data_IF_282322457791
#
_entry.id   IF_282322457791
#
_cell.length_a   1.000
_cell.length_b   1.000
_cell.length_c   1.000
_cell.angle_alpha   90.00
_cell.angle_beta   90.00
_cell.angle_gamma   90.00
#
_symmetry.space_group_name_H-M   'P 1'
#
loop_
_entity.id
_entity.type
_entity.pdbx_description
1 polymer ?
#
# COMPACT_ATOMS: atom_id res chain seq x y z
N UNK A 1 18.62 -51.99 -39.72
CA UNK A 1 18.57 -50.91 -39.16
C UNK A 1 17.39 -50.64 -38.91
N UNK A 2 17.35 -50.32 -37.48
CA UNK A 2 16.24 -50.45 -36.72
C UNK A 2 16.17 -48.71 -36.30
N UNK A 3 15.40 -48.08 -37.32
CA UNK A 3 14.50 -46.61 -36.63
C UNK A 3 13.78 -46.04 -35.40
N UNK A 4 14.56 -45.51 -34.44
CA UNK A 4 14.50 -45.40 -33.77
C UNK A 4 13.44 -43.97 -33.86
N UNK A 5 11.62 -43.98 -33.88
CA UNK A 5 10.97 -42.48 -33.52
C UNK A 5 10.67 -42.18 -32.75
N UNK A 6 11.29 -40.69 -32.13
CA UNK A 6 11.46 -39.87 -30.91
C UNK A 6 10.06 -39.52 -30.92
N UNK A 7 9.05 -40.04 -30.04
CA UNK A 7 8.06 -38.75 -29.70
C UNK A 7 8.67 -37.93 -28.73
N UNK A 8 8.16 -36.66 -29.07
CA UNK A 8 8.36 -35.22 -28.69
C UNK A 8 7.77 -35.15 -27.13
N UNK A 9 7.68 -35.96 -26.53
CA UNK A 9 6.78 -35.83 -25.08
C UNK A 9 6.77 -33.90 -24.98
N UNK A 10 5.82 -32.97 -25.56
CA UNK A 10 5.47 -31.85 -24.83
C UNK A 10 5.37 -32.03 -23.31
N UNK A 11 5.95 -31.76 -22.61
CA UNK A 11 5.56 -31.48 -21.25
C UNK A 11 4.91 -29.82 -21.35
N UNK A 12 3.20 -30.16 -20.65
CA UNK A 12 2.50 -29.04 -20.69
C UNK A 12 2.84 -27.64 -19.79
N UNK A 13 2.44 -26.34 -20.67
CA UNK A 13 3.60 -25.55 -19.82
C UNK A 13 2.68 -25.31 -18.82
N UNK A 14 3.27 -25.00 -18.12
CA UNK A 14 2.92 -24.98 -16.44
C UNK A 14 2.31 -23.55 -16.35
N UNK A 15 1.11 -23.47 -16.12
CA UNK A 15 0.70 -21.69 -16.18
C UNK A 15 1.77 -21.32 -14.63
N UNK A 16 1.61 -19.76 -14.83
CA UNK A 16 2.78 -19.55 -13.76
C UNK A 16 1.73 -19.24 -12.42
N UNK A 17 1.87 -19.15 -11.11
CA UNK A 17 0.86 -19.17 -10.34
C UNK A 17 0.88 -17.29 -10.29
N UNK A 18 -0.47 -17.00 -9.69
CA UNK A 18 -0.71 -15.72 -9.10
C UNK A 18 -0.30 -15.45 -8.05
N UNK A 19 0.37 -14.32 -7.10
CA UNK A 19 0.65 -14.65 -5.51
C UNK A 19 0.40 -12.80 -5.54
N UNK A 20 -0.53 -12.77 -4.87
CA UNK A 20 -1.16 -10.97 -4.79
C UNK A 20 -0.55 -10.86 -2.87
N UNK A 21 0.07 -10.00 -2.90
CA UNK A 21 0.76 -9.43 -1.60
C UNK A 21 0.18 -8.06 -1.22
N UNK A 22 -1.10 -7.87 -0.79
CA UNK A 22 -2.03 -6.41 -0.26
C UNK A 22 -2.57 -6.85 0.97
N UNK A 23 -2.68 -5.88 2.28
CA UNK A 23 -3.45 -5.43 3.31
C UNK A 23 -3.86 -4.27 3.74
N UNK A 24 -5.24 -3.98 3.92
CA UNK A 24 -5.60 -2.95 4.18
C UNK A 24 -4.74 -2.73 5.15
N UNK A 25 -4.42 -1.01 5.72
CA UNK A 25 -3.96 -0.33 6.62
C UNK A 25 -4.11 -0.78 7.72
N UNK A 26 -2.75 -0.96 8.46
CA UNK A 26 -2.73 -1.69 9.79
C UNK A 26 -2.01 -0.09 10.80
N UNK A 27 -1.82 0.99 10.19
CA UNK A 27 -1.45 2.14 10.56
C UNK A 27 -2.26 3.82 10.96
N UNK A 28 -2.04 4.25 11.83
CA UNK A 28 -2.71 5.67 11.72
C UNK A 28 -2.16 6.49 10.70
N UNK A 29 -2.41 7.62 10.58
CA UNK A 29 -2.02 9.01 9.69
C UNK A 29 -0.45 9.31 10.48
N UNK A 30 -0.47 9.08 11.69
CA UNK A 30 0.78 9.26 12.76
C UNK A 30 1.88 7.95 12.38
N UNK A 31 1.53 7.21 11.75
CA UNK A 31 2.68 6.01 11.69
C UNK A 31 2.60 5.02 12.57
N UNK A 32 1.56 5.23 13.99
CA UNK A 32 1.22 4.00 14.61
C UNK A 32 0.64 3.50 14.30
N UNK A 33 0.87 1.99 15.10
CA UNK A 33 -0.62 0.67 14.64
C UNK A 33 -1.72 0.48 15.11
N UNK A 34 -2.33 0.21 14.48
CA UNK A 34 -3.91 0.49 15.22
C UNK A 34 -3.84 -0.97 16.27
N UNK A 35 -3.12 -1.86 16.33
CA UNK A 35 -2.47 -2.92 16.88
C UNK A 35 -1.56 -3.81 16.42
N UNK A 36 -1.46 -4.89 17.00
CA UNK A 36 -0.29 -5.84 17.10
C UNK A 36 -0.28 -7.07 16.20
N UNK A 37 -1.69 -7.33 15.59
CA UNK A 37 -2.42 -8.02 14.76
C UNK A 37 -1.76 -8.27 13.04
N UNK A 38 -1.13 -7.04 12.82
CA UNK A 38 -0.29 -7.59 11.28
C UNK A 38 0.83 -8.42 11.51
N UNK A 39 1.70 -8.56 12.54
CA UNK A 39 2.49 -9.52 12.99
C UNK A 39 2.10 -10.92 12.60
N UNK A 40 0.94 -11.44 13.27
CA UNK A 40 0.58 -12.64 12.94
C UNK A 40 0.10 -13.17 11.73
N UNK A 41 0.07 -11.74 10.50
CA UNK A 41 -0.38 -12.69 9.27
C UNK A 41 1.18 -12.77 8.81
N UNK A 42 2.02 -12.31 9.36
CA UNK A 42 3.49 -12.56 8.74
C UNK A 42 4.72 -13.51 9.14
N UNK A 43 3.51 -13.97 9.64
CA UNK A 43 4.19 -15.98 10.32
C UNK A 43 4.23 -16.68 9.30
N UNK A 44 5.42 -17.71 9.37
CA UNK A 44 5.06 -18.72 7.86
C UNK A 44 3.95 -19.69 7.80
N UNK A 45 3.07 -19.66 8.70
CA UNK A 45 1.61 -20.12 8.86
C UNK A 45 0.65 -18.77 8.77
N UNK A 46 0.91 -17.57 8.76
CA UNK A 46 0.04 -16.19 8.51
C UNK A 46 -0.41 -16.37 7.29
N UNK A 47 -1.47 -15.35 6.92
CA UNK A 47 -2.07 -15.35 5.75
C UNK A 47 -1.00 -14.77 4.96
N UNK A 48 -0.05 -13.82 4.68
CA UNK A 48 0.51 -13.06 3.52
C UNK A 48 1.96 -14.22 3.87
N UNK A 49 2.28 -14.87 5.15
CA UNK A 49 3.57 -15.06 5.20
C UNK A 49 3.37 -16.45 4.92
N UNK A 50 2.64 -17.49 4.66
CA UNK A 50 1.93 -18.47 3.97
C UNK A 50 2.53 -18.83 2.85
N UNK A 51 2.43 -17.28 2.06
CA UNK A 51 2.67 -16.92 0.26
C UNK A 51 4.05 -16.99 -0.02
N UNK A 52 4.91 -16.76 0.99
CA UNK A 52 6.54 -16.63 0.82
C UNK A 52 7.12 -17.37 1.44
N UNK A 53 6.91 -18.09 2.74
CA UNK A 53 7.29 -19.43 3.24
C UNK A 53 7.03 -20.85 2.55
N UNK A 54 5.68 -21.04 2.50
CA UNK A 54 5.65 -22.32 1.72
C UNK A 54 6.61 -22.50 0.48
N UNK A 55 7.26 -24.12 0.28
CA UNK A 55 8.06 -24.18 -1.02
C UNK A 55 6.85 -23.96 -2.29
N UNK A 56 7.58 -23.65 -3.29
CA UNK A 56 6.58 -23.99 -4.26
C UNK A 56 7.44 -24.21 -6.04
N UNK A 57 7.01 -25.14 -6.57
CA UNK A 57 7.67 -25.64 -7.85
C UNK A 57 7.32 -25.19 -9.09
N UNK A 58 7.64 -23.85 -9.44
CA UNK A 58 6.78 -23.52 -10.69
C UNK A 58 7.25 -21.83 -10.74
N UNK A 59 6.91 -21.03 -12.01
CA UNK A 59 6.95 -19.46 -11.97
C UNK A 59 5.76 -18.66 -11.53
N UNK A 60 6.07 -17.81 -10.03
CA UNK A 60 4.98 -17.04 -9.99
C UNK A 60 5.60 -15.58 -10.13
N UNK A 61 3.89 -15.09 -11.18
CA UNK A 61 3.89 -13.86 -10.98
C UNK A 61 3.10 -12.94 -9.78
N UNK A 62 4.12 -12.19 -8.98
CA UNK A 62 3.49 -11.14 -7.71
C UNK A 62 3.17 -9.94 -8.25
N UNK A 63 2.02 -9.46 -7.11
CA UNK A 63 1.53 -8.55 -7.54
C UNK A 63 1.28 -7.64 -6.12
N UNK A 64 2.41 -6.88 -6.04
CA UNK A 64 2.55 -6.54 -4.71
C UNK A 64 2.26 -5.01 -4.40
N UNK A 65 1.33 -4.84 -3.35
CA UNK A 65 0.91 -3.64 -3.02
C UNK A 65 2.20 -2.63 -2.33
N UNK A 66 2.63 -0.97 -2.90
CA UNK A 66 3.57 -0.60 -2.19
C UNK A 66 3.34 -0.18 -0.87
N UNK A 67 1.74 -0.41 -0.40
CA UNK A 67 1.31 0.46 1.11
C UNK A 67 1.85 -0.68 1.95
N UNK A 68 1.56 -1.80 1.26
CA UNK A 68 1.49 -2.72 2.33
C UNK A 68 3.33 -3.39 2.93
N UNK A 69 4.22 -3.17 2.25
CA UNK A 69 5.58 -3.23 1.65
C UNK A 69 5.93 -2.27 3.01
N UNK A 70 5.99 -1.23 2.84
CA UNK A 70 6.23 0.19 3.77
C UNK A 70 5.82 -0.40 4.94
N UNK A 71 4.20 -0.51 5.38
CA UNK A 71 4.09 -0.93 6.99
C UNK A 71 4.98 -2.17 7.18
N UNK A 72 5.02 -2.88 6.67
CA UNK A 72 5.85 -4.37 6.53
C UNK A 72 7.50 -3.05 7.37
N UNK A 73 8.20 -3.10 6.51
CA UNK A 73 9.22 -1.88 6.66
C UNK A 73 9.13 -1.08 8.13
N UNK A 74 8.34 -0.45 7.99
CA UNK A 74 8.13 0.43 9.53
C UNK A 74 7.98 -0.65 10.82
N UNK A 75 7.44 -1.74 10.33
CA UNK A 75 7.44 -2.88 11.84
C UNK A 75 8.84 -3.05 11.63
N UNK A 76 9.64 -3.52 10.67
CA UNK A 76 11.12 -3.86 10.47
C UNK A 76 11.99 -2.92 11.26
N UNK A 77 11.72 -1.57 11.40
CA UNK A 77 11.99 -0.33 12.27
C UNK A 77 11.92 0.17 13.67
N UNK A 78 11.25 -1.00 14.16
CA UNK A 78 10.70 -0.97 15.66
C UNK A 78 9.32 0.09 15.58
N UNK A 79 8.24 -0.16 16.00
CA UNK A 79 7.18 0.44 16.05
C UNK A 79 6.69 0.39 17.44
N UNK A 80 5.44 1.66 17.31
CA UNK A 80 4.38 0.96 18.66
C UNK A 80 2.88 1.14 17.78
N UNK A 81 1.81 0.61 19.14
CA UNK A 81 0.51 0.57 18.61
C UNK A 81 0.00 1.53 20.14
N UNK A 82 -1.00 1.63 19.78
CA UNK A 82 -2.03 2.78 20.07
C UNK A 82 -1.90 2.69 21.72
N UNK A 83 -2.19 0.91 21.98
CA UNK A 83 -2.69 1.18 23.45
C UNK A 83 -1.45 1.18 23.92
N UNK A 84 -0.08 1.06 23.33
CA UNK A 84 1.21 1.64 24.42
C UNK A 84 1.90 -0.06 24.73
N UNK A 85 1.26 -0.98 24.60
CA UNK A 85 2.00 -2.00 24.67
C UNK A 85 3.18 -2.46 23.69
N UNK A 86 3.95 -2.96 24.44
CA UNK A 86 5.36 -3.51 23.40
C UNK A 86 4.72 -3.88 22.20
N UNK A 87 5.04 -3.93 20.93
CA UNK A 87 5.00 -5.16 19.78
C UNK A 87 5.97 -6.22 19.58
N UNK A 88 5.42 -7.23 19.44
CA UNK A 88 6.19 -8.54 19.06
C UNK A 88 7.10 -8.52 17.41
N UNK A 89 5.84 -7.95 16.71
CA UNK A 89 6.53 -7.95 15.21
C UNK A 89 7.62 -7.61 14.29
N UNK A 90 8.57 -6.54 15.23
CA UNK A 90 9.75 -6.49 15.28
C UNK A 90 10.73 -7.18 13.49
N UNK A 91 10.90 -8.19 14.95
CA UNK A 91 11.84 -9.65 14.37
C UNK A 91 10.96 -10.16 13.26
N UNK A 92 9.66 -10.53 13.33
CA UNK A 92 8.82 -10.77 12.31
C UNK A 92 8.70 -10.24 11.41
N UNK A 93 8.66 -8.84 11.23
CA UNK A 93 8.64 -8.35 9.69
C UNK A 93 9.91 -8.19 9.12
N UNK A 94 11.28 -8.10 9.83
CA UNK A 94 12.66 -8.64 9.24
C UNK A 94 13.00 -10.17 8.51
N UNK A 95 12.30 -10.87 9.34
CA UNK A 95 12.49 -12.31 8.40
C UNK A 95 11.32 -12.21 7.38
N UNK A 96 10.24 -11.61 7.21
CA UNK A 96 9.67 -11.87 6.18
C UNK A 96 9.77 -11.17 5.07
N UNK A 97 10.62 -9.99 5.21
CA UNK A 97 11.08 -9.23 4.01
C UNK A 97 12.11 -9.75 3.49
N UNK A 98 13.13 -10.76 4.43
CA UNK A 98 14.83 -11.07 4.00
C UNK A 98 13.57 -12.75 2.89
N UNK A 99 12.95 -12.93 3.54
CA UNK A 99 12.06 -14.14 2.81
C UNK A 99 11.45 -14.40 1.55
N UNK A 100 10.81 -13.05 1.75
CA UNK A 100 9.90 -12.14 -0.16
C UNK A 100 11.22 -11.63 -1.12
N UNK A 101 12.48 -11.22 -0.46
CA UNK A 101 13.41 -10.86 -1.03
C UNK A 101 14.00 -11.94 -1.83
N UNK A 102 14.85 -12.78 -1.01
CA UNK A 102 14.84 -14.20 -1.51
C UNK A 102 13.90 -14.89 -2.67
N UNK A 103 12.82 -15.00 -2.16
CA UNK A 103 11.82 -15.87 -3.19
C UNK A 103 11.10 -14.72 -4.22
N UNK A 104 11.53 -13.88 -4.37
CA UNK A 104 11.35 -13.19 -5.53
C UNK A 104 12.04 -12.41 -6.75
N UNK A 105 13.77 -12.80 -6.12
CA UNK A 105 14.97 -12.37 -6.47
C UNK A 105 14.82 -12.48 -7.87
N UNK A 106 13.88 -13.12 -8.69
CA UNK A 106 14.13 -13.62 -9.95
C UNK A 106 13.12 -14.24 -10.83
N UNK A 107 12.11 -13.54 -9.83
CA UNK A 107 10.68 -13.60 -10.29
C UNK A 107 10.31 -11.99 -10.87
N UNK A 108 9.07 -12.00 -11.90
CA UNK A 108 8.40 -10.87 -12.26
C UNK A 108 7.41 -10.63 -11.35
N UNK A 109 7.49 -9.41 -10.65
CA UNK A 109 7.32 -8.34 -10.01
C UNK A 109 6.37 -7.43 -10.33
N UNK A 110 4.94 -7.68 -10.58
CA UNK A 110 4.04 -6.34 -10.91
C UNK A 110 3.64 -5.43 -9.69
N UNK A 111 3.46 -4.00 -9.75
CA UNK A 111 2.88 -3.36 -8.91
C UNK A 111 1.98 -2.75 -9.06
N UNK A 112 0.87 -3.51 -7.56
CA UNK A 112 -0.39 -2.40 -7.39
C UNK A 112 -0.36 -1.43 -7.47
N UNK A 113 -1.66 -0.48 -7.47
CA UNK A 113 -2.21 0.71 -7.19
C UNK A 113 -1.73 0.95 -6.05
N UNK A 114 -0.80 1.72 -4.98
CA UNK A 114 -0.69 2.06 -4.07
C UNK A 114 -1.89 2.04 -2.76
N UNK A 115 -1.77 1.05 -1.96
CA UNK A 115 -3.21 0.73 -0.27
C UNK A 115 -4.03 -0.51 -1.50
N UNK A 116 -3.96 -0.65 -2.93
CA UNK A 116 -4.98 -1.46 -3.12
C UNK A 116 -6.49 -0.87 -3.05
N UNK A 117 -6.51 0.69 -3.57
CA UNK A 117 -7.92 0.88 -3.69
C UNK A 117 -8.75 0.73 -4.02
N UNK A 118 -9.96 0.08 -3.65
CA UNK A 118 -11.50 0.28 -4.71
C UNK A 118 -11.56 1.13 -5.97
N UNK A 119 -11.01 0.28 -7.14
CA UNK A 119 -11.37 0.97 -8.63
C UNK A 119 -12.47 1.53 -8.74
N UNK A 120 -13.70 1.52 -8.10
CA UNK A 120 -14.72 2.04 -8.35
C UNK A 120 -14.53 3.45 -7.75
N UNK A 121 -13.99 3.58 -6.61
CA UNK A 121 -14.06 4.41 -5.17
C UNK A 121 -12.83 5.41 -6.00
N UNK A 122 -11.87 5.03 -6.36
CA UNK A 122 -10.54 5.86 -7.02
C UNK A 122 -10.71 6.31 -8.30
N UNK A 123 -11.58 6.26 -9.05
CA UNK A 123 -11.79 6.94 -10.31
C UNK A 123 -13.32 7.63 -10.35
N UNK A 124 -14.18 7.22 -8.92
CA UNK A 124 -15.32 8.53 -8.62
C UNK A 124 -14.37 9.56 -7.48
N UNK A 125 -13.43 9.34 -6.95
CA UNK A 125 -13.03 10.56 -6.21
C UNK A 125 -11.84 11.29 -6.60
N UNK A 126 -10.81 10.32 -7.49
CA UNK A 126 -9.70 10.94 -8.11
C UNK A 126 -9.39 10.61 -8.98
N UNK A 127 -9.72 10.16 -9.82
CA UNK A 127 -9.51 9.97 -12.19
C UNK A 127 -8.07 10.24 -12.17
N UNK A 128 -8.10 11.89 -11.61
CA UNK A 128 -6.83 12.67 -12.80
C UNK A 128 -5.61 12.18 -11.97
N UNK A 129 -5.89 11.92 -10.84
CA UNK A 129 -4.38 11.30 -9.76
C UNK A 129 -3.98 9.79 -10.17
N UNK A 130 -4.84 8.89 -10.41
CA UNK A 130 -4.52 7.63 -10.94
C UNK A 130 -3.41 7.41 -11.18
N UNK A 131 -2.93 8.03 -12.38
CA UNK A 131 -1.80 7.98 -13.04
C UNK A 131 0.06 8.22 -12.03
N UNK A 132 -0.23 9.46 -11.25
CA UNK A 132 0.44 9.58 -10.54
C UNK A 132 0.61 9.03 -9.32
N UNK A 133 -0.74 8.56 -8.90
CA UNK A 133 -0.48 7.57 -7.66
C UNK A 133 0.44 6.50 -7.92
N UNK A 134 0.13 5.89 -9.34
CA UNK A 134 0.64 4.56 -9.85
C UNK A 134 2.12 4.88 -9.83
N UNK A 135 2.43 5.91 -10.38
CA UNK A 135 4.56 6.45 -10.01
C UNK A 135 4.63 6.52 -9.34
N UNK A 136 4.31 7.18 -7.78
CA UNK A 136 4.66 6.91 -7.27
C UNK A 136 4.82 5.59 -6.25
N UNK A 137 3.60 4.70 -6.11
CA UNK A 137 3.84 4.02 -5.59
C UNK A 137 4.64 2.68 -6.19
N UNK A 138 4.80 2.28 -7.40
CA UNK A 138 5.74 2.00 -8.52
C UNK A 138 7.23 2.05 -8.17
N UNK A 139 7.56 3.74 -7.76
CA UNK A 139 9.03 4.29 -7.35
C UNK A 139 9.21 3.67 -5.77
N UNK A 140 8.53 3.37 -5.01
CA UNK A 140 8.20 3.22 -4.06
C UNK A 140 8.80 1.51 -3.47
N UNK A 141 7.98 1.09 -4.16
CA UNK A 141 8.19 -0.54 -4.37
C UNK A 141 9.61 -1.19 -4.74
N UNK A 142 9.83 0.03 -6.04
CA UNK A 142 11.49 -0.23 -6.42
C UNK A 142 12.47 -0.30 -5.65
N UNK A 143 12.58 1.12 -4.65
CA UNK A 143 13.27 1.32 -4.22
C UNK A 143 13.16 0.58 -2.50
N UNK A 144 11.91 -0.01 -2.21
CA UNK A 144 12.03 -0.89 -1.41
C UNK A 144 12.61 -2.23 -1.45
N UNK A 145 12.39 -2.95 -2.65
CA UNK A 145 12.83 -4.10 -3.23
C UNK A 145 14.29 -4.37 -3.86
N UNK A 146 14.82 -2.61 -3.92
CA UNK A 146 15.96 -2.20 -4.58
C UNK A 146 16.37 -3.26 -6.15
N UNK A 147 14.77 -2.85 -6.79
CA UNK A 147 15.01 -3.60 -8.34
C UNK A 147 13.50 -2.50 -8.98
N UNK A 148 13.36 -2.89 -10.19
CA UNK A 148 12.37 -2.50 -10.99
C UNK A 148 11.62 -3.55 -11.14
N UNK A 149 10.32 -2.93 -10.32
CA UNK A 149 8.88 -4.09 -11.34
C UNK A 149 7.61 -3.56 -12.26
N UNK A 150 7.22 -4.19 -12.36
CA UNK A 150 6.20 -4.08 -13.89
C UNK A 150 5.00 -3.95 -12.98
N UNK A 151 4.42 -2.55 -14.21
CA UNK A 151 3.47 -1.87 -14.11
C UNK A 151 2.21 -3.46 -13.94
N UNK A 152 1.19 -2.77 -13.33
CA UNK A 152 -0.15 -4.74 -13.02
C UNK A 152 -1.28 -3.94 -13.78
N UNK A 153 -1.94 -4.53 -14.32
CA UNK A 153 -3.49 -4.04 -14.60
C UNK A 153 -4.59 -4.98 -14.01
N UNK A 154 -4.24 -5.65 -12.65
CA UNK A 154 -5.13 -6.06 -11.99
C UNK A 154 -5.53 -4.71 -11.01
N UNK A 155 -6.76 -4.69 -10.34
CA UNK A 155 -7.27 -3.61 -9.42
C UNK A 155 -7.88 -4.53 -8.60
N UNK A 156 -8.83 -3.68 -7.55
CA UNK A 156 -9.68 -4.00 -6.35
C UNK A 156 -10.97 -4.02 -7.06
N UNK A 157 -11.54 -5.31 -7.71
CA UNK A 157 -12.90 -4.53 -8.43
C UNK A 157 -13.97 -4.83 -7.20
N UNK A 158 -13.62 -4.82 -5.97
CA UNK A 158 -14.64 -4.91 -4.60
C UNK A 158 -14.76 -3.32 -4.55
N UNK A 159 -16.03 -3.02 -3.91
CA UNK A 159 -16.56 -1.89 -3.67
C UNK A 159 -16.85 -2.11 -1.75
N UNK A 160 -16.17 -1.43 -1.31
CA UNK A 160 -16.57 -1.09 0.26
C UNK A 160 -18.20 -0.04 0.07
N UNK A 161 -18.91 -0.25 1.29
CA UNK A 161 -20.11 0.37 1.72
C UNK A 161 -19.69 1.57 2.54
N UNK A 162 -19.53 2.92 1.83
CA UNK A 162 -19.19 4.27 2.71
C UNK A 162 -20.63 4.64 2.84
N UNK A 163 -20.49 5.15 3.65
CA UNK A 163 -22.05 6.02 4.28
C UNK A 163 -21.66 7.78 3.98
N UNK A 164 -22.87 7.87 4.18
CA UNK A 164 -22.86 9.79 3.65
C UNK A 164 -21.74 10.56 4.62
N UNK A 165 -21.34 10.31 5.28
CA UNK A 165 -20.45 10.98 6.41
C UNK A 165 -19.17 10.43 5.95
N UNK A 166 -18.80 9.14 5.77
CA UNK A 166 -17.40 8.55 5.05
C UNK A 166 -16.93 9.18 3.66
N UNK A 167 -17.74 8.89 2.59
CA UNK A 167 -18.25 9.87 1.39
C UNK A 167 -17.58 11.73 1.50
N UNK A 168 -18.25 12.31 2.59
CA UNK A 168 -18.19 13.58 2.78
C UNK A 168 -16.93 13.93 3.23
N UNK A 169 -15.90 13.39 3.88
CA UNK A 169 -14.90 13.27 4.41
C UNK A 169 -13.74 13.15 2.98
N UNK A 170 -14.08 12.17 2.42
CA UNK A 170 -13.24 12.22 1.17
C UNK A 170 -13.79 13.08 0.31
N UNK A 171 -14.52 13.23 -0.11
CA UNK A 171 -14.86 14.86 -0.76
C UNK A 171 -14.00 15.84 -0.73
N UNK A 172 -13.92 15.81 0.76
CA UNK A 172 -13.66 17.11 1.31
C UNK A 172 -12.06 16.88 1.39
N UNK A 173 -11.48 15.89 1.49
CA UNK A 173 -10.05 15.88 1.18
C UNK A 173 -9.22 15.99 0.08
N UNK A 174 -10.20 15.58 -0.95
CA UNK A 174 -9.88 15.61 -2.42
C UNK A 174 -10.25 17.31 -2.65
N UNK A 175 -10.96 17.90 -2.22
CA UNK A 175 -10.91 19.49 -2.61
C UNK A 175 -10.13 20.10 -1.78
N UNK A 176 -9.75 19.55 -0.43
CA UNK A 176 -8.23 20.11 0.01
C UNK A 176 -7.56 19.59 -0.57
N UNK A 177 -7.19 18.79 -1.28
CA UNK A 177 -5.92 18.16 -1.19
C UNK A 177 -5.67 19.09 -3.24
N UNK A 178 -6.55 18.92 -4.18
CA UNK A 178 -6.41 20.09 -5.18
C UNK A 178 -6.69 21.87 -4.99
N UNK A 179 -7.21 22.27 -3.78
CA UNK A 179 -6.70 23.69 -3.85
C UNK A 179 -5.27 23.89 -3.37
N UNK A 180 -4.58 22.40 -2.27
CA UNK A 180 -3.34 23.03 -2.22
C UNK A 180 -2.41 22.56 -2.57
N UNK A 181 -2.77 21.88 -3.90
CA UNK A 181 -1.78 21.52 -5.15
C UNK A 181 -1.42 23.06 -5.94
N UNK A 182 -2.39 23.76 -5.50
CA UNK A 182 -2.40 25.17 -6.57
C UNK A 182 -0.91 26.05 -5.27
N UNK A 183 -0.70 25.66 -4.62
CA UNK A 183 0.21 26.40 -3.32
C UNK A 183 1.59 25.55 -2.95
N UNK A 184 1.50 24.42 -3.19
CA UNK A 184 2.59 23.49 -3.28
C UNK A 184 3.05 23.07 -3.75
N UNK A 185 4.23 22.23 -3.91
CA UNK A 185 4.86 21.35 -4.53
C UNK A 185 3.69 20.36 -4.18
N UNK A 186 3.79 19.25 -4.97
CA UNK A 186 2.63 17.92 -5.59
C UNK A 186 3.44 17.17 -4.20
N UNK A 187 4.41 16.68 -4.20
CA UNK A 187 5.47 16.15 -3.49
C UNK A 187 5.19 16.03 -1.67
N UNK A 188 4.73 17.38 -1.41
CA UNK A 188 4.24 17.52 0.12
C UNK A 188 3.01 17.45 0.24
N UNK A 189 2.54 17.33 -0.78
CA UNK A 189 0.80 15.81 -0.87
C UNK A 189 1.05 14.89 -0.62
N UNK A 190 2.08 14.15 -1.55
CA UNK A 190 2.10 12.40 -1.45
C UNK A 190 1.75 12.06 0.32
N UNK A 191 2.23 12.65 1.19
CA UNK A 191 1.32 11.41 2.31
C UNK A 191 -0.18 11.91 2.36
N UNK A 192 -0.95 12.76 2.25
CA UNK A 192 -2.28 12.87 2.66
C UNK A 192 -3.27 12.39 1.40
N UNK A 193 -2.78 12.22 -0.28
CA UNK A 193 -3.01 11.43 -1.46
C UNK A 193 -2.81 9.92 -0.79
N UNK A 194 -1.80 9.11 -0.81
CA UNK A 194 -1.37 7.97 -0.60
C UNK A 194 -2.38 7.66 0.45
N UNK A 195 -2.56 8.30 1.36
CA UNK A 195 -3.33 7.91 2.16
C UNK A 195 -5.16 7.68 1.96
N UNK A 196 -5.54 8.64 1.21
CA UNK A 196 -6.69 8.86 0.38
C UNK A 196 -6.68 7.31 -0.30
N UNK A 197 -6.15 6.97 -0.86
CA UNK A 197 -6.21 5.78 -1.59
C UNK A 197 -6.02 4.41 -0.44
N UNK A 198 -5.51 5.18 0.10
CA UNK A 198 -4.93 3.39 0.97
C UNK A 198 -6.60 3.29 1.70
N UNK A 199 -7.17 4.24 2.29
CA UNK A 199 -8.36 4.03 2.70
C UNK A 199 -9.45 4.04 1.94
N UNK A 200 -9.30 3.60 0.51
CA UNK A 200 -10.30 2.92 -0.38
C UNK A 200 -10.18 1.70 -0.69
N UNK A 201 -9.33 1.04 -0.40
CA UNK A 201 -9.34 -0.28 0.43
C UNK A 201 -10.88 -1.08 0.71
N UNK A 202 -10.94 -1.88 -0.02
CA UNK A 202 -12.19 -2.83 0.16
C UNK A 202 -12.16 -3.58 0.89
N UNK A 203 -11.38 -4.01 1.84
CA UNK A 203 -10.97 -5.07 2.81
C UNK A 203 -10.80 -4.79 4.15
N UNK A 204 -10.67 -3.06 4.27
CA UNK A 204 -10.56 -2.63 5.46
C UNK A 204 -11.98 -3.19 6.38
N UNK A 205 -11.99 -3.41 7.17
CA UNK A 205 -12.81 -3.60 8.62
C UNK A 205 -13.87 -2.66 8.59
N UNK A 206 -15.07 -2.53 9.28
CA UNK A 206 -15.87 -1.53 9.48
C UNK A 206 -15.51 -0.73 10.80
N UNK A 207 -14.37 -1.74 11.92
CA UNK A 207 -14.31 -1.39 12.95
C UNK A 207 -13.40 -0.24 12.96
N UNK A 208 -12.32 -0.77 12.22
CA UNK A 208 -11.26 -0.14 11.90
C UNK A 208 -11.01 1.05 11.03
N UNK A 209 -11.91 0.65 9.62
CA UNK A 209 -12.27 1.98 9.17
C UNK A 209 -12.82 3.29 9.96
N UNK A 210 -13.59 3.02 10.91
CA UNK A 210 -14.38 3.61 11.71
C UNK A 210 -12.72 4.95 12.25
N UNK A 211 -12.25 4.21 12.74
CA UNK A 211 -10.95 4.96 13.36
C UNK A 211 -9.98 5.61 12.28
N UNK A 212 -10.09 5.05 11.14
CA UNK A 212 -8.72 5.29 10.30
C UNK A 212 -9.49 6.47 9.33
N UNK A 213 -11.21 6.95 9.12
CA UNK A 213 -11.50 7.96 8.29
C UNK A 213 -11.89 9.02 9.74
N UNK A 214 -11.74 8.86 11.03
CA UNK A 214 -11.67 10.01 11.96
C UNK A 214 -10.18 10.97 11.73
N UNK A 215 -9.02 9.64 12.13
CA UNK A 215 -7.63 9.67 12.04
C UNK A 215 -7.26 10.52 10.90
N UNK A 216 -7.87 10.30 9.52
CA UNK A 216 -7.93 11.10 8.25
C UNK A 216 -8.44 12.50 8.28
N UNK A 217 -9.87 12.39 9.15
CA UNK A 217 -10.23 14.00 8.81
C UNK A 217 -9.43 14.80 9.72
N UNK A 218 -8.40 14.09 10.62
CA UNK A 218 -7.28 15.21 11.70
C UNK A 218 -6.71 15.49 10.90
N UNK A 219 -5.98 14.48 10.16
CA UNK A 219 -4.80 14.84 8.78
C UNK A 219 -5.11 16.05 8.07
N UNK A 220 -6.33 15.72 7.29
CA UNK A 220 -6.63 17.11 6.33
C UNK A 220 -7.04 18.31 6.82
N UNK A 221 -7.15 18.62 8.04
CA UNK A 221 -7.35 19.44 9.27
C UNK A 221 -5.90 20.29 9.64
N UNK A 222 -5.22 19.23 9.55
CA UNK A 222 -3.96 19.64 9.87
C UNK A 222 -3.20 20.48 8.39
N UNK A 223 -3.03 19.69 7.93
CA UNK A 223 -2.96 20.26 6.36
C UNK A 223 -3.58 21.39 5.47
N UNK A 224 -4.25 21.80 5.91
CA UNK A 224 -5.57 22.53 5.83
C UNK A 224 -4.97 23.99 6.55
N UNK A 225 -4.51 23.89 7.85
CA UNK A 225 -3.75 24.68 8.61
C UNK A 225 -2.10 25.27 8.44
N UNK A 226 -1.26 24.20 8.07
CA UNK A 226 -0.34 24.69 7.75
C UNK A 226 -0.39 25.99 6.92
N UNK A 227 -1.34 25.67 6.15
CA UNK A 227 -1.15 27.31 4.86
C UNK A 227 -2.08 28.22 5.46
N UNK A 228 -2.64 28.33 6.70
CA UNK A 228 -2.91 29.59 7.30
C UNK A 228 -2.12 30.14 7.71
N UNK A 229 -1.27 29.36 8.19
CA UNK A 229 0.00 29.97 9.14
C UNK A 229 1.20 30.55 7.73
N UNK A 230 1.21 29.62 6.67
CA UNK A 230 1.85 30.53 5.63
C UNK A 230 1.14 31.65 4.42
N UNK A 231 0.20 32.13 4.73
CA UNK A 231 -0.39 33.08 3.76
C UNK A 231 -0.54 34.30 5.29
N UNK A 232 0.00 33.83 6.53
CA UNK A 232 -0.05 35.14 7.77
C UNK A 232 1.12 35.75 8.45
N UNK A 233 2.14 35.21 7.99
CA UNK A 233 3.28 35.30 8.74
C UNK A 233 4.78 35.21 7.89
N UNK A 234 5.67 35.94 7.31
CA UNK A 234 5.79 37.79 8.09
C UNK A 234 6.69 38.36 7.41
N UNK A 235 6.66 39.59 7.19
CA UNK A 235 7.50 40.93 6.82
C UNK A 235 8.25 40.79 7.88
N UNK A 236 9.77 40.42 7.84
CA UNK A 236 11.13 41.03 8.67
C UNK A 236 11.26 41.99 8.01
N UNK A 237 10.83 43.27 8.84
CA UNK A 237 11.55 44.46 8.88
C UNK A 237 12.45 44.75 9.92
N UNK A 238 14.16 44.56 9.02
CA UNK A 238 15.25 44.53 9.49
C UNK A 238 15.32 46.01 9.82
N UNK A 239 15.61 47.37 10.95
CA UNK A 239 16.02 48.16 11.69
C UNK A 239 17.56 48.41 11.41
#
# INVERSE_FOLDING_TARGET
>A
MFLFNSVLISSPASAAQNVKISEPTHRLSSGVFIDDQFASKLLPDGEIGSLIYKPYRGVRNWFIDPATIEEIIAMSAGYGVINGVAPAGQEIAKNWLAQLNKVTRFEKVNVLSYGNPSDYWLKELAPEQIEYINLIGKASLDLSLSRNSLNSTLVNEKRQKLSKYELSVFRYAKRQIDLLSTLVNKKELDPVQLRLTQLLNSDIEKSKFDVLIKDFNELITIYRSKIKVTDTKFTITSQ
#
